data_IF_136247750142
#
_entry.id   IF_136247750142
#
_cell.length_a   1.000
_cell.length_b   1.000
_cell.length_c   1.000
_cell.angle_alpha   90.00
_cell.angle_beta   90.00
_cell.angle_gamma   90.00
#
_symmetry.space_group_name_H-M   'P 1'
#
loop_
_entity.id
_entity.type
_entity.pdbx_description
1 polymer ?
#
# COMPACT_ATOMS: atom_id res chain seq x y z
N UNK A 1 5.98 -4.78 7.84
CA UNK A 1 6.03 -4.37 6.03
C UNK A 1 5.15 -2.99 6.42
N UNK A 2 5.30 -2.31 5.03
CA UNK A 2 5.14 -1.42 4.56
C UNK A 2 4.13 -1.58 3.26
N UNK A 3 2.85 -1.13 3.70
CA UNK A 3 2.33 -1.31 2.06
C UNK A 3 1.45 0.14 1.62
N UNK A 4 1.21 0.08 0.39
CA UNK A 4 0.83 0.80 -0.53
C UNK A 4 -0.90 0.50 -0.63
N UNK A 5 -1.48 1.44 -1.20
CA UNK A 5 -2.96 1.91 -1.48
C UNK A 5 -2.98 1.10 -2.89
N UNK A 6 -1.84 0.36 -3.77
CA UNK A 6 -1.96 -0.32 -4.80
C UNK A 6 -2.08 -2.02 -4.32
N UNK A 7 -1.64 -2.50 -3.31
CA UNK A 7 -1.62 -3.44 -2.60
C UNK A 7 -2.87 -3.57 -1.94
N UNK A 8 -3.75 -2.70 -1.30
CA UNK A 8 -5.15 -2.95 -0.76
C UNK A 8 -5.77 -2.85 -2.12
N UNK A 9 -6.31 -2.15 -3.29
CA UNK A 9 -6.29 -2.06 -4.52
C UNK A 9 -6.60 -3.94 -4.73
N UNK A 10 -5.35 -4.28 -5.23
CA UNK A 10 -5.46 -5.44 -5.96
C UNK A 10 -5.74 -6.79 -4.90
N UNK A 11 -5.95 -6.43 -3.66
CA UNK A 11 -6.42 -7.51 -2.92
C UNK A 11 -7.85 -7.74 -2.79
N UNK A 12 -8.54 -5.83 -3.16
CA UNK A 12 -9.98 -5.78 -2.37
C UNK A 12 -10.77 -5.88 -3.68
N UNK A 13 -10.28 -5.20 -4.94
CA UNK A 13 -10.97 -4.95 -6.25
C UNK A 13 -11.83 -6.47 -6.50
N UNK A 14 -12.80 -6.57 -6.96
CA UNK A 14 -13.39 -7.88 -7.77
C UNK A 14 -12.85 -8.01 -8.63
N UNK A 15 -12.16 -6.81 -9.74
CA UNK A 15 -11.82 -7.35 -10.71
C UNK A 15 -9.88 -7.52 -11.19
N UNK A 16 -9.24 -6.97 -9.57
CA UNK A 16 -8.55 -7.11 -9.76
C UNK A 16 -7.74 -8.45 -8.94
N UNK A 17 -8.53 -8.53 -7.88
CA UNK A 17 -8.36 -10.31 -6.80
C UNK A 17 -7.13 -11.17 -6.65
N UNK A 18 -5.91 -10.39 -6.73
CA UNK A 18 -4.51 -10.42 -6.99
C UNK A 18 -4.13 -11.57 -6.03
N UNK A 19 -3.46 -12.62 -6.21
CA UNK A 19 -3.63 -13.44 -4.65
C UNK A 19 -2.75 -13.64 -4.07
N UNK A 20 -1.28 -12.67 -4.87
CA UNK A 20 -0.11 -12.64 -3.53
C UNK A 20 -0.50 -11.57 -2.66
N UNK A 21 -1.20 -10.31 -3.65
CA UNK A 21 -1.87 -9.26 -2.58
C UNK A 21 -2.60 -10.00 -1.00
N UNK A 22 -3.73 -10.81 -1.38
CA UNK A 22 -4.42 -11.47 -0.53
C UNK A 22 -3.80 -12.08 0.24
N UNK A 23 -3.36 -12.97 0.19
CA UNK A 23 -1.82 -13.60 0.57
C UNK A 23 -1.36 -12.62 1.75
N UNK A 24 -0.67 -11.32 1.79
CA UNK A 24 -0.10 -10.35 2.49
C UNK A 24 -1.69 -10.27 3.89
N UNK A 25 -2.32 -9.78 3.21
CA UNK A 25 -3.50 -9.71 4.13
C UNK A 25 -4.14 -10.19 5.08
N UNK A 26 -4.13 -11.78 4.61
CA UNK A 26 -4.26 -13.10 5.50
C UNK A 26 -3.04 -13.10 6.28
N UNK A 27 -1.71 -12.93 5.95
CA UNK A 27 -0.81 -12.73 6.90
C UNK A 27 -0.69 -11.89 8.11
N UNK A 28 -1.40 -10.76 7.73
CA UNK A 28 -1.25 -9.96 8.46
C UNK A 28 -3.35 -10.48 9.83
N UNK A 29 -4.05 -10.84 8.92
CA UNK A 29 -4.94 -11.02 9.94
C UNK A 29 -4.76 -11.86 10.89
N UNK A 30 -3.91 -13.28 10.46
CA UNK A 30 -3.60 -14.03 11.09
C UNK A 30 -2.10 -13.91 12.06
N UNK A 31 -2.24 -12.80 11.98
CA UNK A 31 -0.25 -12.23 13.27
C UNK A 31 0.56 -12.96 12.92
N UNK A 32 0.54 -13.28 11.52
CA UNK A 32 1.81 -13.53 11.18
C UNK A 32 2.64 -12.37 10.71
N UNK A 33 2.23 -11.34 10.26
CA UNK A 33 2.68 -10.31 9.64
C UNK A 33 2.05 -8.77 10.35
N UNK A 34 2.94 -7.82 10.43
CA UNK A 34 2.12 -6.59 11.08
C UNK A 34 2.65 -5.57 9.91
N UNK A 35 1.18 -5.12 9.03
CA UNK A 35 1.01 -3.91 8.22
C UNK A 35 1.59 -2.57 8.77
N UNK A 36 2.24 -1.86 8.08
CA UNK A 36 2.33 -0.44 8.62
C UNK A 36 1.96 0.27 7.02
N UNK A 37 1.39 2.11 7.75
CA UNK A 37 1.19 2.39 6.44
C UNK A 37 1.35 4.06 6.69
N UNK A 38 1.58 5.06 6.13
CA UNK A 38 1.48 6.27 6.39
C UNK A 38 0.21 6.89 6.83
N UNK A 39 0.19 8.14 7.29
CA UNK A 39 -1.40 8.90 7.27
C UNK A 39 -2.10 8.63 6.07
N UNK A 40 -1.21 8.65 4.88
CA UNK A 40 -2.26 8.84 3.62
C UNK A 40 -2.76 7.93 3.05
N UNK A 41 -2.51 6.77 3.72
CA UNK A 41 -3.09 5.52 2.92
C UNK A 41 -4.66 5.61 3.30
N UNK A 42 -5.17 5.70 4.32
CA UNK A 42 -7.09 5.76 4.12
C UNK A 42 -7.20 6.94 3.28
N UNK A 43 -6.85 7.84 3.08
CA UNK A 43 -6.84 8.96 1.99
C UNK A 43 -7.09 8.52 0.59
N UNK A 44 -5.81 7.91 0.50
CA UNK A 44 -5.53 7.09 -0.87
C UNK A 44 -6.71 5.95 -1.24
N UNK A 45 -7.12 5.12 -0.09
CA UNK A 45 -7.76 4.20 -0.27
C UNK A 45 -9.44 4.77 -0.61
N UNK A 46 -9.85 5.50 0.08
CA UNK A 46 -11.15 6.13 0.60
C UNK A 46 -11.21 6.85 -0.91
N UNK A 47 -10.45 7.25 -1.44
CA UNK A 47 -10.31 8.24 -2.67
C UNK A 47 -10.87 7.30 -3.88
N UNK A 48 -9.44 6.03 -4.15
CA UNK A 48 -9.83 5.41 -5.10
C UNK A 48 -11.09 4.11 -4.74
N UNK A 49 -11.28 4.39 -3.83
CA UNK A 49 -13.28 3.44 -4.15
C UNK A 49 -14.02 4.19 -4.35
N UNK A 50 -14.03 5.30 -3.78
CA UNK A 50 -15.20 6.13 -4.05
C UNK A 50 -15.41 6.61 -5.84
N UNK A 51 -13.56 6.92 -6.50
CA UNK A 51 -13.75 7.39 -7.59
C UNK A 51 -14.46 5.89 -8.54
N UNK A 52 -13.98 4.48 -7.37
CA UNK A 52 -14.33 3.23 -8.59
C UNK A 52 -15.96 2.99 -8.73
N UNK A 53 -16.49 3.57 -7.54
CA UNK A 53 -17.96 3.61 -7.47
C UNK A 53 -18.84 4.51 -8.05
N UNK A 54 -18.16 5.51 -8.15
CA UNK A 54 -18.62 6.85 -9.34
C UNK A 54 -18.72 6.40 -10.54
N UNK A 55 -18.04 5.93 -11.28
CA UNK A 55 -17.42 5.26 -12.43
C UNK A 55 -18.70 4.24 -12.38
N UNK A 56 -19.16 3.70 -11.80
CA UNK A 56 -19.76 2.06 -11.66
C UNK A 56 -18.95 1.18 -11.99
N UNK A 57 -17.48 1.12 -11.56
CA UNK A 57 -16.90 -0.31 -11.80
C UNK A 57 -16.97 -1.24 -10.43
N UNK A 58 -17.49 -0.58 -9.36
CA UNK A 58 -18.06 -0.99 -8.46
C UNK A 58 -19.07 -1.01 -7.53
N UNK A 59 -20.32 -1.51 -7.18
CA UNK A 59 -21.36 -1.05 -6.72
C UNK A 59 -20.93 -0.47 -5.32
N UNK A 60 -22.38 0.11 -4.80
CA UNK A 60 -22.07 1.16 -3.72
C UNK A 60 -21.86 -0.06 -2.42
N UNK A 61 -22.62 -1.26 -2.49
CA UNK A 61 -22.33 -2.33 -1.31
C UNK A 61 -20.93 -2.59 -1.30
N UNK A 62 -20.61 -3.27 -2.48
CA UNK A 62 -19.01 -3.75 -2.81
C UNK A 62 -18.13 -2.07 -2.50
N UNK A 63 -18.15 -1.05 -2.49
CA UNK A 63 -17.68 -0.05 -2.19
C UNK A 63 -17.57 0.33 -0.73
N UNK A 64 -18.97 0.01 0.12
CA UNK A 64 -18.89 -0.31 1.58
C UNK A 64 -18.20 -0.78 2.24
N UNK A 65 -18.32 -2.15 1.52
CA UNK A 65 -17.56 -3.67 1.91
C UNK A 65 -16.08 -3.83 1.98
N UNK A 66 -15.53 -2.89 0.86
CA UNK A 66 -14.05 -2.62 0.76
C UNK A 66 -13.57 -1.70 1.89
N UNK A 67 -14.14 -0.56 2.12
CA UNK A 67 -13.77 0.45 3.49
C UNK A 67 -13.97 -0.38 4.47
N UNK A 68 -15.11 -0.76 5.08
CA UNK A 68 -15.32 -1.60 6.49
C UNK A 68 -13.99 -3.02 6.54
N UNK A 69 -13.93 -3.47 5.59
CA UNK A 69 -12.83 -4.70 5.92
C UNK A 69 -11.20 -4.12 5.91
N UNK A 70 -11.18 -3.18 4.95
CA UNK A 70 -10.00 -2.47 5.27
C UNK A 70 -9.41 -1.62 6.64
N UNK A 71 -10.72 -1.05 6.75
CA UNK A 71 -10.81 -0.58 8.45
C UNK A 71 -10.64 -1.40 9.56
N UNK A 72 -10.94 -2.24 9.50
CA UNK A 72 -11.01 -3.77 10.15
C UNK A 72 -9.93 -4.86 10.41
N UNK A 73 -8.83 -4.68 9.30
CA UNK A 73 -7.33 -4.53 9.43
C UNK A 73 -6.48 -4.56 10.62
N UNK A 74 -6.96 -2.44 11.24
CA UNK A 74 -6.22 -2.02 12.50
C UNK A 74 -4.86 -1.71 12.06
N UNK A 75 -4.24 -1.91 10.40
CA UNK A 75 -2.70 -1.13 10.02
C UNK A 75 -2.52 -0.25 11.17
N UNK A 76 -1.40 -0.71 11.00
CA UNK A 76 -0.60 0.35 12.05
C UNK A 76 -0.49 2.31 10.72
N UNK A 77 -0.91 3.21 11.23
CA UNK A 77 -0.90 4.16 10.70
C UNK A 77 0.22 5.35 11.38
N UNK A 78 1.44 5.19 10.76
CA UNK A 78 2.68 6.08 11.17
C UNK A 78 2.58 7.15 10.26
N UNK A 79 2.32 8.73 11.19
CA UNK A 79 2.90 9.82 10.52
C UNK A 79 4.34 9.95 10.28
N UNK A 80 4.38 10.70 8.96
CA UNK A 80 5.55 11.19 8.33
C UNK A 80 5.86 12.45 8.87
N UNK A 81 6.99 13.36 9.15
CA UNK A 81 7.52 14.44 9.31
C UNK A 81 7.98 14.94 7.69
N UNK A 82 7.30 16.04 7.79
CA UNK A 82 8.18 16.87 6.39
C UNK A 82 9.40 16.77 6.41
N UNK A 83 9.96 16.97 6.85
CA UNK A 83 11.81 17.40 6.83
C UNK A 83 12.52 15.77 6.08
N UNK A 84 11.30 14.56 6.72
CA UNK A 84 11.79 13.46 6.33
C UNK A 84 11.56 12.83 4.83
N UNK A 85 10.24 13.17 4.49
CA UNK A 85 9.45 13.10 3.39
C UNK A 85 10.23 14.01 2.03
N UNK A 86 10.10 15.03 2.53
CA UNK A 86 10.92 16.41 1.34
C UNK A 86 11.90 15.68 0.74
N UNK A 87 13.19 15.32 1.41
CA UNK A 87 14.61 14.90 1.13
C UNK A 87 14.18 13.87 0.36
N UNK A 88 13.43 12.53 0.59
CA UNK A 88 12.96 11.77 0.08
C UNK A 88 12.54 11.79 -1.76
N UNK A 89 11.43 12.50 -1.40
CA UNK A 89 10.47 13.33 -3.20
C UNK A 89 11.75 13.51 -4.02
N UNK A 90 12.62 14.46 -3.49
CA UNK A 90 13.59 15.05 -4.23
C UNK A 90 14.77 13.90 -4.88
N UNK A 91 15.24 13.31 -3.34
CA UNK A 91 16.48 12.37 -4.19
C UNK A 91 15.62 10.93 -5.04
N UNK A 92 14.86 10.78 -5.07
CA UNK A 92 14.02 9.62 -6.11
C UNK A 92 13.33 10.28 -6.58
N UNK A 93 13.16 11.88 -7.12
CA UNK A 93 12.24 12.44 -8.02
C UNK A 93 10.68 11.62 -8.45
N UNK A 94 10.47 11.55 -6.79
CA UNK A 94 8.85 10.88 -6.97
C UNK A 94 7.79 12.10 -6.06
N UNK A 95 7.09 11.74 -6.31
CA UNK A 95 5.45 12.60 -5.71
C UNK A 95 5.91 12.86 -4.11
N UNK A 96 5.48 13.88 -2.87
CA UNK A 96 5.53 13.78 -1.72
C UNK A 96 4.78 12.59 -1.54
N UNK A 97 3.89 12.06 -1.84
CA UNK A 97 2.93 11.25 -1.61
C UNK A 97 3.49 9.89 -1.94
N UNK A 98 4.25 9.47 -3.06
CA UNK A 98 4.89 8.21 -2.44
C UNK A 98 6.35 8.36 -1.87
N UNK A 99 6.76 9.76 -1.75
CA UNK A 99 7.79 9.62 -0.24
C UNK A 99 7.23 9.31 0.71
N UNK A 100 6.14 9.88 1.54
CA UNK A 100 5.89 9.03 2.58
C UNK A 100 5.81 7.26 2.45
N UNK A 101 5.69 7.09 1.84
CA UNK A 101 5.63 5.36 1.96
C UNK A 101 7.31 4.82 1.92
N UNK A 102 8.03 5.86 1.21
CA UNK A 102 9.33 5.58 1.13
C UNK A 102 10.26 5.91 2.26
N UNK A 103 9.68 7.10 2.95
CA UNK A 103 9.96 7.69 4.35
C UNK A 103 9.70 6.37 5.20
N UNK A 104 8.92 5.50 5.44
CA UNK A 104 8.15 5.34 6.47
C UNK A 104 9.32 3.96 6.76
N UNK A 105 9.24 3.44 4.92
CA UNK A 105 10.00 1.94 4.91
C UNK A 105 11.42 2.08 5.18
N UNK A 106 12.36 3.37 4.96
CA UNK A 106 13.48 4.14 4.97
C UNK A 106 13.56 3.64 6.57
N UNK A 107 12.95 4.59 7.13
CA UNK A 107 12.90 4.75 8.74
C UNK A 107 12.94 3.20 9.45
N UNK A 108 11.75 2.20 9.43
CA UNK A 108 11.64 1.32 10.04
C UNK A 108 12.75 0.16 9.29
N UNK A 109 13.34 0.20 8.13
CA UNK A 109 14.04 -0.75 7.89
C UNK A 109 13.17 -1.79 7.16
N UNK A 110 12.01 -1.65 7.11
CA UNK A 110 11.04 -2.56 6.55
C UNK A 110 10.33 -2.41 5.20
N UNK A 111 10.25 -3.43 4.49
CA UNK A 111 10.26 -3.57 2.85
C UNK A 111 8.76 -2.41 2.54
N UNK A 112 8.60 -1.98 1.33
CA UNK A 112 7.82 -1.58 1.00
C UNK A 112 7.30 -2.39 -0.15
N UNK A 113 6.39 -3.34 0.15
CA UNK A 113 5.60 -4.11 -0.99
C UNK A 113 4.50 -3.51 -1.91
N UNK A 114 4.81 -3.46 -3.06
CA UNK A 114 3.90 -2.46 -4.01
C UNK A 114 3.51 -3.58 -4.97
N UNK A 115 2.44 -3.45 -5.25
CA UNK A 115 1.83 -3.83 -6.50
C UNK A 115 1.78 -2.33 -7.90
N UNK A 116 2.01 -1.25 -7.46
CA UNK A 116 2.71 -0.52 -8.87
C UNK A 116 3.62 -0.42 -9.51
N UNK A 117 3.38 -1.22 -10.73
CA UNK A 117 4.88 -1.13 -11.57
C UNK A 117 5.43 -0.16 -11.92
N UNK A 118 5.08 1.36 -12.13
CA UNK A 118 5.82 2.40 -12.37
C UNK A 118 6.26 3.07 -11.34
N UNK A 119 6.15 2.88 -9.65
CA UNK A 119 6.57 3.05 -8.62
C UNK A 119 8.18 2.25 -9.11
N UNK A 120 7.27 0.73 -8.79
CA UNK A 120 8.19 -0.27 -8.79
C UNK A 120 9.80 -0.04 -9.77
N UNK A 121 9.32 0.25 -11.00
CA UNK A 121 10.10 -0.09 -12.14
C UNK A 121 11.31 1.93 -11.91
N UNK A 122 10.59 2.42 -11.73
CA UNK A 122 11.30 3.71 -11.20
C UNK A 122 12.09 4.00 -10.23
N UNK A 123 12.54 2.62 -9.25
CA UNK A 123 13.37 3.07 -7.87
C UNK A 123 13.90 2.06 -7.84
N UNK A 124 13.25 0.91 -8.28
CA UNK A 124 13.69 -0.67 -7.99
C UNK A 124 15.32 -0.81 -7.95
N UNK A 125 15.97 0.06 -8.85
CA UNK A 125 17.97 0.11 -8.79
C UNK A 125 18.72 0.91 -7.71
N UNK A 126 17.70 1.57 -6.99
CA UNK A 126 18.17 2.49 -5.64
C UNK A 126 17.36 2.68 -4.77
N UNK A 127 16.32 2.03 -4.73
CA UNK A 127 15.63 2.16 -3.35
C UNK A 127 15.68 0.56 -2.78
N UNK A 128 16.46 0.52 -1.94
CA UNK A 128 16.60 -1.31 -1.51
C UNK A 128 15.78 -1.78 -0.31
N UNK A 129 15.28 -1.04 -0.15
CA UNK A 129 13.77 -1.52 1.00
C UNK A 129 12.50 -1.38 0.27
N UNK A 130 12.40 -2.17 -1.25
CA UNK A 130 11.19 -2.02 -1.67
C UNK A 130 11.13 -4.04 -2.07
N UNK A 131 9.77 -4.25 -2.42
CA UNK A 131 9.41 -5.44 -2.67
C UNK A 131 8.52 -5.71 -3.26
N UNK A 132 8.64 -6.30 -4.94
CA UNK A 132 7.56 -6.33 -5.90
C UNK A 132 6.07 -7.32 -5.24
N UNK A 133 4.99 -7.09 -5.56
CA UNK A 133 4.26 -7.89 -5.19
C UNK A 133 4.14 -9.69 -5.81
N UNK A 134 4.94 -9.39 -7.04
CA UNK A 134 4.85 -11.19 -7.58
C UNK A 134 5.97 -11.84 -6.92
N UNK A 135 6.82 -11.01 -6.30
CA UNK A 135 8.19 -12.00 -5.87
C UNK A 135 7.78 -12.31 -3.97
N UNK A 136 6.70 -12.12 -3.65
CA UNK A 136 6.02 -12.41 -2.08
C UNK A 136 5.45 -13.58 -2.11
N UNK A 137 6.20 -14.44 -1.17
CA UNK A 137 5.77 -15.60 -0.97
C UNK A 137 5.06 -15.78 0.51
N UNK A 138 4.03 -16.67 0.93
CA UNK A 138 3.73 -16.46 2.29
C UNK A 138 4.49 -17.34 3.21
N UNK A 139 4.40 -17.21 4.66
CA UNK A 139 5.66 -18.32 5.15
C UNK A 139 7.40 -18.65 4.54
N UNK A 140 7.51 -17.78 3.72
CA UNK A 140 8.96 -17.67 3.26
C UNK A 140 9.44 -16.90 4.53
#
# INVERSE_FOLDING_TARGET
>A
MIIDASLMLSAFFPDEAQSQAQAVIREHVAGRLALKAPTLLPYELSNAVWQAERRGRISRLQADHIIQASAGLEIEIVPQKWGEMFPIARRFNRSAYDAAYLALAEQTGEPLITCDERLYNAIRGEFKHLLWIGDYSAGG
#
